data_IF_065260874423
#
_entry.id   IF_065260874423
#
_cell.length_a   1.000
_cell.length_b   1.000
_cell.length_c   1.000
_cell.angle_alpha   90.00
_cell.angle_beta   90.00
_cell.angle_gamma   90.00
#
_symmetry.space_group_name_H-M   'P 1'
#
loop_
_entity.id
_entity.type
_entity.pdbx_description
1 polymer ?
#
# COMPACT_ATOMS: atom_id res chain seq x y z
N UNK A 1 3.10 -15.64 16.03
CA UNK A 1 3.81 -14.75 15.06
C UNK A 1 3.88 -15.63 13.48
N UNK A 2 3.23 -15.10 12.65
CA UNK A 2 3.45 -15.88 11.47
C UNK A 2 4.61 -15.34 10.95
N UNK A 3 5.93 -16.36 10.47
CA UNK A 3 7.22 -16.00 9.77
C UNK A 3 7.22 -16.29 8.25
N UNK A 4 7.77 -16.11 7.28
CA UNK A 4 8.15 -16.42 6.08
C UNK A 4 6.74 -16.94 5.10
N UNK A 5 5.83 -16.27 5.01
CA UNK A 5 4.59 -16.86 4.77
C UNK A 5 4.36 -15.99 3.15
N UNK A 6 3.47 -17.00 2.32
CA UNK A 6 3.02 -15.47 1.29
C UNK A 6 1.69 -16.29 1.29
N UNK A 7 0.67 -15.44 1.19
CA UNK A 7 -0.83 -15.29 0.91
C UNK A 7 -1.58 -14.84 0.21
N UNK A 8 -2.18 -15.59 -0.81
CA UNK A 8 -2.64 -14.85 -2.09
C UNK A 8 -3.90 -14.60 -1.76
N UNK A 9 -4.70 -13.44 -2.14
CA UNK A 9 -5.55 -13.07 -2.19
C UNK A 9 -6.11 -11.60 -2.50
N UNK A 10 -6.77 -10.44 -2.04
CA UNK A 10 -7.01 -9.38 -2.47
C UNK A 10 -6.19 -8.81 -0.76
N UNK A 11 -5.17 -7.60 -1.12
CA UNK A 11 -4.47 -7.67 -0.31
C UNK A 11 -5.57 -6.76 1.21
N UNK A 12 -6.21 -6.22 0.41
CA UNK A 12 -7.40 -5.15 1.33
C UNK A 12 -7.98 -6.14 2.11
N UNK A 13 -9.01 -6.85 1.54
CA UNK A 13 -9.58 -7.67 2.20
C UNK A 13 -8.69 -8.89 3.10
N UNK A 14 -7.85 -9.15 2.64
CA UNK A 14 -6.82 -10.17 3.72
C UNK A 14 -6.54 -9.14 5.38
N UNK A 15 -5.76 -7.91 4.66
CA UNK A 15 -6.03 -7.11 6.06
C UNK A 15 -6.13 -7.19 6.56
N UNK A 16 -7.98 -6.22 5.99
CA UNK A 16 -8.90 -6.26 6.97
C UNK A 16 -9.38 -7.49 7.64
N UNK A 17 -9.06 -8.26 7.36
CA UNK A 17 -10.51 -9.92 7.69
C UNK A 17 -9.13 -10.16 8.69
N UNK A 18 -8.31 -10.83 8.14
CA UNK A 18 -7.08 -12.41 8.65
C UNK A 18 -6.30 -11.64 10.00
N UNK A 19 -6.14 -10.12 9.54
CA UNK A 19 -5.13 -9.26 10.85
C UNK A 19 -5.78 -8.32 11.72
N UNK A 20 -5.08 -8.18 12.73
CA UNK A 20 -5.68 -7.25 13.94
C UNK A 20 -5.55 -6.09 13.51
N UNK A 21 -5.53 -5.24 14.20
CA UNK A 21 -5.35 -3.93 14.29
C UNK A 21 -3.73 -3.93 15.00
N UNK A 22 -3.50 -2.75 14.58
CA UNK A 22 -2.17 -2.30 15.42
C UNK A 22 -1.28 -3.28 15.27
N UNK A 23 -1.24 -4.57 14.71
CA UNK A 23 -0.02 -5.67 14.75
C UNK A 23 1.11 -5.62 13.26
N UNK A 24 1.13 -4.39 12.44
CA UNK A 24 2.50 -3.98 11.87
C UNK A 24 3.30 -2.93 11.79
N UNK A 25 4.70 -3.47 12.67
CA UNK A 25 5.45 -2.23 12.45
C UNK A 25 6.00 -1.79 11.19
N UNK A 26 5.82 -1.91 10.13
CA UNK A 26 6.46 -1.81 8.77
C UNK A 26 5.71 -2.53 7.68
N UNK A 27 5.06 -1.50 6.30
CA UNK A 27 4.70 -2.20 5.36
C UNK A 27 5.30 -1.54 4.25
N UNK A 28 6.01 -1.82 3.60
CA UNK A 28 6.29 -1.47 1.98
C UNK A 28 5.48 -2.36 0.98
N UNK A 29 4.75 -1.28 -0.07
CA UNK A 29 4.49 -1.68 -1.04
C UNK A 29 3.83 -0.63 -2.42
N UNK A 30 4.14 -1.44 -3.59
CA UNK A 30 4.14 -0.79 -4.87
C UNK A 30 2.89 -1.07 -5.66
N UNK A 31 2.01 -0.34 -4.80
CA UNK A 31 0.10 -1.24 -5.99
C UNK A 31 -0.12 -0.59 -7.21
N UNK A 32 -0.44 -1.56 -8.54
CA UNK A 32 -0.48 -0.87 -9.44
C UNK A 32 -1.66 0.36 -9.82
N UNK A 33 -0.18 1.63 -10.81
CA UNK A 33 -1.06 2.84 -10.74
C UNK A 33 -1.58 2.71 -12.51
N UNK A 34 -2.72 3.66 -12.31
CA UNK A 34 -3.67 3.43 -13.15
C UNK A 34 -3.06 3.85 -14.24
N UNK A 35 -2.41 4.91 -14.59
CA UNK A 35 -1.72 5.45 -16.22
C UNK A 35 -0.78 4.78 -16.29
N UNK A 36 -0.17 4.01 -15.44
CA UNK A 36 1.07 3.54 -16.13
C UNK A 36 1.07 2.29 -16.85
N UNK A 37 0.65 1.19 -16.76
CA UNK A 37 0.49 0.23 -17.08
C UNK A 37 -0.82 -0.22 -17.60
N UNK A 38 -1.62 -1.09 -18.55
CA UNK A 38 -2.85 -1.71 -18.80
C UNK A 38 -2.83 -3.03 -17.76
N UNK A 39 -3.97 -2.53 -16.62
CA UNK A 39 -3.94 -3.77 -15.98
C UNK A 39 -5.43 -4.57 -16.61
N UNK A 40 -5.96 -4.62 -18.06
CA UNK A 40 -6.63 -5.61 -18.32
C UNK A 40 -8.50 -5.18 -17.85
N UNK A 41 -8.53 -3.96 -17.48
CA UNK A 41 -9.55 -3.99 -16.84
C UNK A 41 -9.88 -3.82 -15.44
N UNK A 42 -8.50 -4.43 -14.85
CA UNK A 42 -8.59 -4.58 -13.07
C UNK A 42 -8.42 -2.77 -13.02
N UNK A 43 -8.97 -2.90 -12.25
CA UNK A 43 -8.98 -1.43 -10.97
C UNK A 43 -8.88 -1.63 -9.55
N UNK A 44 -8.27 -0.06 -8.98
CA UNK A 44 -7.64 -0.77 -8.05
C UNK A 44 -8.31 0.62 -7.25
N UNK A 45 -8.75 0.00 -6.16
CA UNK A 45 -9.48 0.79 -4.90
C UNK A 45 -8.27 1.02 -4.03
N UNK A 46 -7.45 1.92 -4.16
CA UNK A 46 -6.40 3.05 -3.46
C UNK A 46 -7.08 3.74 -1.93
N UNK A 47 -8.20 3.94 -1.81
CA UNK A 47 -8.87 4.27 -0.75
C UNK A 47 -9.20 2.88 0.71
N UNK A 48 -9.64 2.14 0.01
CA UNK A 48 -9.63 0.88 0.42
C UNK A 48 -8.71 0.50 0.75
N UNK A 49 -7.54 0.19 0.38
CA UNK A 49 -6.12 -0.39 0.52
C UNK A 49 -5.64 0.77 1.47
N UNK A 50 -5.64 1.65 1.53
CA UNK A 50 -4.95 2.59 2.52
C UNK A 50 -5.75 3.04 3.32
N UNK A 51 -7.02 2.21 4.10
CA UNK A 51 -7.60 2.39 5.40
C UNK A 51 -7.34 0.85 5.83
N UNK A 52 -7.15 -0.17 5.12
CA UNK A 52 -6.90 -1.18 5.30
C UNK A 52 -5.19 -1.31 6.22
N UNK A 53 -4.18 -0.31 5.73
CA UNK A 53 -2.68 -0.28 5.74
C UNK A 53 -2.72 0.30 6.84
N UNK A 54 -3.75 1.58 7.24
CA UNK A 54 -3.90 2.22 8.30
C UNK A 54 -4.16 2.02 9.62
N UNK A 55 -5.55 1.08 9.65
CA UNK A 55 -5.76 0.01 10.54
C UNK A 55 -5.21 -1.11 11.41
N UNK A 56 -4.03 -1.79 10.53
CA UNK A 56 -3.16 -2.79 10.72
C UNK A 56 -1.99 -1.98 11.33
N UNK A 57 -1.20 -1.32 11.08
CA UNK A 57 -0.07 -0.59 11.25
C UNK A 57 -0.41 0.35 12.80
N UNK A 58 1.03 -0.07 13.26
CA UNK A 58 0.81 0.65 14.83
C UNK A 58 1.19 1.62 14.81
N UNK A 59 0.50 2.33 15.96
CA UNK A 59 1.14 3.93 16.34
C UNK A 59 2.73 4.03 16.64
N UNK A 60 3.43 4.75 15.60
CA UNK A 60 4.66 5.28 15.01
C UNK A 60 5.43 3.52 14.55
N UNK A 61 4.09 3.30 13.97
CA UNK A 61 4.71 2.31 12.45
C UNK A 61 5.04 2.99 11.24
N UNK A 62 5.48 2.26 10.06
CA UNK A 62 5.98 2.92 8.69
C UNK A 62 5.54 2.43 7.88
N UNK A 63 4.87 2.92 6.93
CA UNK A 63 4.87 2.63 5.14
C UNK A 63 5.72 3.01 4.66
N UNK A 64 6.15 1.99 3.68
CA UNK A 64 6.79 3.04 2.31
C UNK A 64 6.17 2.46 1.07
N UNK A 65 5.46 3.88 0.82
CA UNK A 65 4.22 3.33 -0.51
C UNK A 65 5.40 3.91 -1.79
N UNK A 66 5.71 3.10 -2.41
CA UNK A 66 6.06 3.81 -4.05
C UNK A 66 4.91 3.84 -4.53
N UNK A 67 5.43 4.94 -5.77
CA UNK A 67 4.54 5.81 -7.01
C UNK A 67 5.81 5.58 -7.69
N UNK A 68 5.28 5.08 -8.72
CA UNK A 68 5.44 5.59 -10.24
C UNK A 68 5.14 6.88 -10.81
N UNK A 69 5.90 7.60 -10.90
CA UNK A 69 5.33 9.14 -11.99
C UNK A 69 6.03 8.89 -13.66
N UNK A 70 5.25 8.94 -14.44
CA UNK A 70 5.87 9.26 -15.67
C UNK A 70 6.47 10.68 -16.42
N UNK A 71 7.18 10.56 -16.27
CA UNK A 71 8.02 12.44 -17.01
C UNK A 71 6.96 12.29 -18.83
N UNK A 72 7.11 13.28 -19.50
CA UNK A 72 6.14 13.58 -20.51
C UNK A 72 7.07 13.24 -21.57
N UNK A 73 8.40 12.65 -21.61
CA UNK A 73 9.27 11.77 -21.91
C UNK A 73 9.77 10.29 -22.04
N UNK A 74 8.81 9.78 -22.15
CA UNK A 74 9.08 8.27 -21.72
C UNK A 74 9.81 7.76 -20.73
N UNK A 75 10.36 8.19 -19.76
CA UNK A 75 11.32 7.88 -18.68
C UNK A 75 10.56 7.79 -17.46
N UNK A 76 10.10 6.49 -16.57
CA UNK A 76 9.31 6.15 -15.48
C UNK A 76 10.57 6.63 -14.41
N UNK A 77 10.23 7.02 -13.32
CA UNK A 77 11.00 7.70 -11.90
C UNK A 77 10.16 7.08 -10.99
N UNK A 78 10.99 6.42 -10.63
CA UNK A 78 10.18 5.51 -8.92
C UNK A 78 10.48 6.39 -8.04
N UNK A 79 9.20 7.27 -7.12
CA UNK A 79 9.57 7.64 -5.82
C UNK A 79 9.03 7.17 -5.22
N UNK A 80 8.99 7.03 -3.59
CA UNK A 80 9.22 6.55 -2.56
C UNK A 80 8.98 7.52 -1.16
N UNK A 81 7.62 7.68 -0.89
CA UNK A 81 6.83 8.05 0.46
C UNK A 81 7.07 7.59 1.35
N UNK A 82 7.77 8.25 2.59
CA UNK A 82 7.83 7.37 3.29
C UNK A 82 6.99 8.05 4.74
N UNK A 83 5.79 7.03 5.18
CA UNK A 83 4.52 7.61 6.01
C UNK A 83 4.90 7.17 7.35
N UNK A 84 4.69 8.28 8.12
CA UNK A 84 3.91 7.55 9.26
C UNK A 84 3.16 7.63 10.02
N UNK A 85 2.19 6.81 10.59
CA UNK A 85 0.95 7.10 11.55
C UNK A 85 0.15 8.07 11.83
N UNK A 86 1.22 8.82 12.35
CA UNK A 86 0.83 9.76 12.98
C UNK A 86 1.26 11.40 11.80
N UNK A 87 1.12 11.34 10.40
CA UNK A 87 1.47 12.16 9.41
C UNK A 87 0.56 11.61 8.60
N UNK A 88 -0.31 11.18 8.39
CA UNK A 88 -1.01 10.89 7.24
C UNK A 88 -1.95 11.85 6.90
N UNK A 89 -2.51 11.95 5.74
CA UNK A 89 -3.67 13.28 4.99
C UNK A 89 -4.83 12.98 5.82
N UNK A 90 -4.94 14.23 6.01
CA UNK A 90 -6.90 14.35 6.43
C UNK A 90 -7.40 14.14 5.50
N UNK A 91 -8.09 13.28 5.16
CA UNK A 91 -8.83 13.04 3.96
C UNK A 91 -10.25 13.50 4.29
#
# INVERSE_FOLDING_TARGET
>A
MILNRFIVGNAAEVLMHDFSENCFDLTVTSPPYEDLRNYKGFSFDANTMLAAIYRVTKPGGVCFFGFGCNLKQGSTLSMLYKWFVGEWFGF
#
